data_IF_083243579391
#
_entry.id   IF_083243579391
#
_cell.length_a   1.000
_cell.length_b   1.000
_cell.length_c   1.000
_cell.angle_alpha   90.00
_cell.angle_beta   90.00
_cell.angle_gamma   90.00
#
_symmetry.space_group_name_H-M   'P 1'
#
loop_
_entity.id
_entity.type
_entity.pdbx_description
1 polymer ?
#
# COMPACT_ATOMS: atom_id res chain seq x y z
N UNK A 1 10.64 5.59 -6.56
CA UNK A 1 9.99 6.93 -7.59
C UNK A 1 9.07 6.46 -7.70
N UNK A 2 8.09 7.63 -7.42
CA UNK A 2 6.95 7.72 -7.86
C UNK A 2 6.46 8.21 -8.91
N UNK A 3 5.87 7.34 -10.39
CA UNK A 3 5.86 7.75 -11.00
C UNK A 3 3.99 8.73 -11.26
N UNK A 4 3.64 9.75 -11.65
CA UNK A 4 2.08 10.41 -12.00
C UNK A 4 1.44 9.93 -12.76
N UNK A 5 0.94 8.88 -13.11
CA UNK A 5 0.27 8.80 -15.10
C UNK A 5 -1.29 9.27 -14.94
N UNK A 6 -1.37 9.91 -15.86
CA UNK A 6 -2.66 10.08 -16.66
C UNK A 6 -3.95 9.43 -15.88
N UNK A 7 -5.11 10.10 -15.02
CA UNK A 7 -6.01 9.47 -14.90
C UNK A 7 -7.20 9.92 -15.61
N UNK A 8 -7.63 8.93 -17.12
CA UNK A 8 -9.08 9.51 -17.39
C UNK A 8 -10.13 8.79 -17.00
N UNK A 9 -11.30 9.41 -16.07
CA UNK A 9 -12.53 9.10 -15.45
C UNK A 9 -13.55 8.59 -16.47
N UNK A 10 -13.60 8.51 -17.90
CA UNK A 10 -14.14 8.23 -18.43
C UNK A 10 -13.70 7.35 -19.64
N UNK A 11 -12.36 6.90 -19.36
CA UNK A 11 -12.08 5.71 -20.02
C UNK A 11 -12.26 4.24 -19.18
N UNK A 12 -12.19 3.15 -19.91
CA UNK A 12 -12.50 1.50 -19.15
C UNK A 12 -10.17 1.46 -18.50
N UNK A 13 -10.80 0.35 -17.56
CA UNK A 13 -9.35 0.06 -16.95
C UNK A 13 -8.61 -0.39 -17.67
N UNK A 14 -7.86 0.07 -19.22
CA UNK A 14 -6.55 0.43 -19.71
C UNK A 14 -5.45 0.28 -18.78
N UNK A 15 -4.34 0.14 -19.39
CA UNK A 15 -3.14 -0.12 -18.67
C UNK A 15 -2.33 1.00 -18.25
N UNK A 16 -3.21 2.47 -18.98
CA UNK A 16 -2.58 3.60 -18.41
C UNK A 16 -3.69 4.18 -17.06
N UNK A 17 -4.51 3.88 -16.63
CA UNK A 17 -5.55 4.18 -15.51
C UNK A 17 -4.91 2.87 -14.70
N UNK A 18 -4.91 1.72 -15.13
CA UNK A 18 -4.03 0.59 -13.92
C UNK A 18 -2.95 1.07 -13.46
N UNK A 19 -2.20 1.33 -14.75
CA UNK A 19 -1.05 2.14 -13.26
C UNK A 19 -1.21 3.38 -12.95
N UNK A 20 -2.09 4.31 -13.05
CA UNK A 20 -2.32 5.58 -12.12
C UNK A 20 -2.89 5.33 -11.20
N UNK A 21 -3.91 3.85 -11.13
CA UNK A 21 -4.52 3.61 -9.70
C UNK A 21 -3.43 2.72 -9.22
N UNK A 22 -2.48 2.08 -9.59
CA UNK A 22 -1.59 1.95 -8.71
C UNK A 22 -0.83 2.49 -7.50
N UNK A 23 -0.61 3.75 -8.62
CA UNK A 23 0.32 5.00 -7.66
C UNK A 23 -0.72 5.75 -6.77
N UNK A 24 -1.71 6.11 -7.04
CA UNK A 24 -2.31 6.50 -6.34
C UNK A 24 -2.42 5.76 -5.21
N UNK A 25 -2.76 3.98 -5.22
CA UNK A 25 -2.99 2.85 -3.51
C UNK A 25 -1.41 3.13 -3.20
N UNK A 26 -0.22 3.06 -4.22
CA UNK A 26 1.18 2.74 -3.52
C UNK A 26 0.97 4.63 -2.46
N UNK A 27 1.12 5.50 -3.07
CA UNK A 27 1.16 6.68 -2.87
C UNK A 27 -0.14 6.97 -1.23
N UNK A 28 -1.19 6.59 -1.26
CA UNK A 28 -1.90 6.16 -0.21
C UNK A 28 -1.17 5.62 1.13
N UNK A 29 -0.75 3.97 0.97
CA UNK A 29 -0.54 3.38 1.38
C UNK A 29 0.72 4.04 2.50
N UNK A 30 1.69 4.15 1.68
CA UNK A 30 2.75 4.97 2.12
C UNK A 30 2.68 6.36 2.82
N UNK A 31 1.71 7.15 3.03
CA UNK A 31 1.22 8.60 3.53
C UNK A 31 0.41 7.57 4.85
N UNK A 32 -0.26 6.30 4.97
CA UNK A 32 -0.94 5.68 5.85
C UNK A 32 0.12 5.26 6.88
N UNK A 33 1.16 4.40 6.47
CA UNK A 33 2.17 3.91 7.15
C UNK A 33 2.98 4.77 7.85
N UNK A 34 2.86 5.97 7.31
CA UNK A 34 3.79 7.43 7.67
C UNK A 34 3.11 7.78 9.01
N UNK A 35 1.79 8.09 9.07
CA UNK A 35 0.62 8.74 9.84
C UNK A 35 0.82 7.46 11.05
N UNK A 36 0.60 6.42 11.20
CA UNK A 36 0.62 5.44 11.81
C UNK A 36 1.46 5.51 12.72
N UNK A 37 2.96 5.83 11.90
CA UNK A 37 4.44 5.64 12.68
C UNK A 37 4.56 6.88 13.61
N UNK A 38 3.59 8.03 13.34
CA UNK A 38 3.36 9.05 14.01
C UNK A 38 2.12 8.83 15.31
N UNK A 39 1.88 8.25 14.90
CA UNK A 39 0.51 7.63 16.10
C UNK A 39 1.38 6.21 16.91
N UNK A 40 2.10 6.07 16.97
CA UNK A 40 2.88 5.12 17.83
C UNK A 40 3.14 3.79 16.97
N UNK A 41 2.38 2.81 15.81
CA UNK A 41 3.14 1.92 15.31
C UNK A 41 4.77 2.10 14.74
N UNK A 42 5.23 1.97 15.55
CA UNK A 42 7.14 1.64 15.18
C UNK A 42 7.27 0.28 14.79
N UNK A 43 8.56 0.19 14.51
CA UNK A 43 9.08 -0.61 13.80
C UNK A 43 9.26 -2.36 14.88
N UNK A 44 9.56 -1.56 16.52
CA UNK A 44 9.23 -2.44 17.08
C UNK A 44 7.71 -2.94 18.15
N UNK A 45 6.88 -2.47 17.37
CA UNK A 45 5.42 -2.51 17.97
C UNK A 45 4.56 -3.25 16.31
N UNK A 46 5.55 -3.50 15.40
CA UNK A 46 5.05 -4.49 14.08
C UNK A 46 4.33 -3.36 12.70
N UNK A 47 5.06 -2.52 12.65
CA UNK A 47 5.07 -1.44 11.51
C UNK A 47 5.23 -2.42 10.19
N UNK A 48 4.87 -2.50 9.20
CA UNK A 48 4.44 -3.24 8.09
C UNK A 48 6.22 -2.27 7.17
N UNK A 49 6.72 -2.59 7.51
CA UNK A 49 8.55 -2.51 6.13
C UNK A 49 8.94 -3.92 6.00
N UNK A 50 9.81 -3.30 5.22
CA UNK A 50 10.59 -4.39 4.50
C UNK A 50 12.19 -4.77 4.95
N UNK A 51 12.45 -3.24 5.71
CA UNK A 51 13.42 -2.82 6.37
C UNK A 51 13.21 -2.04 7.24
N UNK A 52 13.62 -2.29 8.72
CA UNK A 52 13.35 -1.33 10.17
C UNK A 52 14.52 -0.78 10.25
N UNK A 53 15.91 -0.74 9.82
CA UNK A 53 17.09 0.01 9.64
C UNK A 53 17.76 -0.25 10.81
N UNK A 54 17.63 -1.60 11.53
CA UNK A 54 18.07 -1.79 12.76
C UNK A 54 17.33 -1.17 14.15
N UNK A 55 16.20 -0.86 13.75
CA UNK A 55 15.57 -0.30 14.73
C UNK A 55 14.02 -1.51 16.13
N UNK A 56 14.80 -2.55 15.55
CA UNK A 56 14.15 -3.96 15.80
C UNK A 56 12.74 -4.20 15.40
N UNK A 57 11.85 -5.27 15.94
CA UNK A 57 10.56 -5.43 15.42
C UNK A 57 10.61 -6.47 14.08
N UNK A 58 9.77 -7.23 13.48
CA UNK A 58 10.04 -8.18 12.47
C UNK A 58 10.25 -6.75 10.95
N UNK A 59 10.58 -7.93 10.00
CA UNK A 59 11.24 -7.63 8.67
C UNK A 59 10.65 -7.91 7.73
N UNK A 60 9.91 -7.29 6.72
CA UNK A 60 9.89 -7.85 5.45
C UNK A 60 8.57 -8.34 5.18
N UNK A 61 7.75 -7.40 6.14
CA UNK A 61 6.04 -7.67 6.18
C UNK A 61 5.77 -6.37 5.75
N UNK A 62 6.03 -5.79 4.48
CA UNK A 62 5.93 -4.47 3.32
C UNK A 62 4.04 -4.80 3.16
N UNK A 63 3.54 -4.33 3.15
CA UNK A 63 1.82 -4.17 2.60
C UNK A 63 2.06 -4.74 1.55
N UNK A 64 1.91 -5.39 0.90
CA UNK A 64 1.46 -6.04 -0.72
C UNK A 64 0.24 -5.47 -1.08
N UNK A 65 0.18 -4.66 -1.91
CA UNK A 65 -1.45 -4.01 -2.64
C UNK A 65 -1.32 -4.33 -3.72
N UNK A 66 -2.98 -5.18 -4.36
CA UNK A 66 -3.06 -5.59 -5.40
C UNK A 66 -4.20 -4.57 -5.76
N UNK A 67 -4.35 -4.07 -6.88
CA UNK A 67 -5.38 -3.54 -7.78
C UNK A 67 -5.74 -3.97 -8.31
N UNK A 68 -7.83 -3.51 -8.60
CA UNK A 68 -8.17 -4.31 -9.50
C UNK A 68 -8.33 -5.68 -9.84
N UNK A 69 -8.35 -6.42 -8.05
CA UNK A 69 -8.44 -7.84 -7.91
C UNK A 69 -9.65 -8.36 -8.17
N UNK A 70 -9.87 -9.35 -8.74
CA UNK A 70 -11.11 -9.78 -9.54
C UNK A 70 -12.33 -10.44 -8.03
N UNK A 71 -11.41 -11.02 -7.58
CA UNK A 71 -12.15 -11.96 -6.32
C UNK A 71 -13.19 -11.09 -5.97
N UNK A 72 -13.35 -9.92 -5.60
CA UNK A 72 -15.00 -9.37 -5.10
C UNK A 72 -14.72 -8.01 -5.96
N UNK A 73 -16.55 -7.61 -6.59
CA UNK A 73 -16.54 -6.55 -6.84
C UNK A 73 -16.94 -5.52 -6.25
N UNK A 74 -16.52 -4.48 -6.48
CA UNK A 74 -17.03 -2.89 -5.22
C UNK A 74 -17.08 -3.34 -3.41
N UNK A 75 -15.54 -3.66 -3.64
CA UNK A 75 -14.87 -3.82 -1.95
C UNK A 75 -13.74 -3.77 -1.94
N UNK A 76 -12.86 -3.76 -0.55
CA UNK A 76 -11.53 -3.86 -0.63
C UNK A 76 -11.66 -4.42 1.16
N UNK A 77 -10.32 -5.53 0.86
CA UNK A 77 -9.83 -6.44 1.80
C UNK A 77 -8.80 -6.01 2.24
N UNK A 78 -8.27 -6.43 3.59
CA UNK A 78 -6.67 -5.98 4.45
C UNK A 78 -6.71 -7.14 4.90
N UNK A 79 -5.64 -7.89 5.24
CA UNK A 79 -5.70 -9.13 5.89
C UNK A 79 -3.87 -8.85 6.27
N UNK A 80 -4.04 -8.99 7.49
CA UNK A 80 -2.71 -8.88 8.76
C UNK A 80 -2.91 -10.26 9.73
N UNK A 81 -2.08 -11.09 8.93
CA UNK A 81 -1.51 -12.61 9.35
C UNK A 81 -0.51 -11.97 10.68
N UNK A 82 -1.05 -13.10 11.51
CA UNK A 82 0.16 -13.04 12.89
C UNK A 82 1.78 -13.30 12.37
N UNK A 83 2.96 -12.67 13.11
CA UNK A 83 3.89 -12.65 12.47
C UNK A 83 4.20 -13.83 13.35
#
# INVERSE_FOLDING_TARGET
NISFHAYDVNSSLDATNLSAVADSAFHVMNVMNDVSYQYGLRDEQGNFQNNNFGRGGVQTDSVQVSVNDTSGVSNANFATPPM
#
